data_IF_984056674985
#
_entry.id   IF_984056674985
#
_cell.length_a   1.000
_cell.length_b   1.000
_cell.length_c   1.000
_cell.angle_alpha   90.00
_cell.angle_beta   90.00
_cell.angle_gamma   90.00
#
_symmetry.space_group_name_H-M   'P 1'
#
loop_
_entity.id
_entity.type
_entity.pdbx_description
1 polymer ?
#
# COMPACT_ATOMS: atom_id res chain seq x y z
N UNK A 1 9.29 -26.14 2.76
CA UNK A 1 10.07 -25.52 4.18
C UNK A 1 9.21 -24.47 4.17
N UNK A 2 8.54 -24.74 5.25
CA UNK A 2 7.20 -22.99 6.07
C UNK A 2 8.21 -23.18 7.57
N UNK A 3 8.98 -21.89 7.25
CA UNK A 3 9.68 -21.48 9.05
C UNK A 3 8.83 -21.25 9.65
N UNK A 4 9.00 -21.99 11.07
CA UNK A 4 7.79 -21.93 12.18
C UNK A 4 7.46 -20.04 12.44
N UNK A 5 6.79 -19.52 12.22
CA UNK A 5 6.43 -18.07 12.24
C UNK A 5 5.99 -18.56 13.91
N UNK A 6 6.83 -17.60 14.65
CA UNK A 6 6.68 -17.67 16.32
C UNK A 6 5.27 -17.18 16.37
N UNK A 7 4.60 -17.84 17.54
CA UNK A 7 3.04 -17.19 17.44
C UNK A 7 2.66 -15.84 17.98
N UNK A 8 2.14 -15.43 17.12
CA UNK A 8 2.14 -13.63 17.09
C UNK A 8 1.11 -13.61 18.51
N UNK A 9 1.21 -12.46 19.05
CA UNK A 9 0.35 -12.49 20.32
C UNK A 9 -0.58 -12.08 19.88
N UNK A 10 -2.07 -12.10 20.45
CA UNK A 10 -3.71 -11.95 19.76
C UNK A 10 -3.42 -10.62 19.75
N UNK A 11 -3.00 -9.01 20.32
CA UNK A 11 -2.51 -8.13 20.09
C UNK A 11 -1.91 -7.46 18.71
N UNK A 12 -1.13 -8.29 18.47
CA UNK A 12 -0.17 -7.89 17.51
C UNK A 12 -0.66 -8.70 16.08
N UNK A 13 -1.67 -9.49 16.09
CA UNK A 13 -2.47 -9.93 15.34
C UNK A 13 -3.93 -8.74 14.82
N UNK A 14 -4.37 -8.55 15.70
CA UNK A 14 -5.51 -7.58 15.66
C UNK A 14 -4.96 -6.24 15.56
N UNK A 15 -3.76 -5.81 15.67
CA UNK A 15 -3.13 -4.76 14.87
C UNK A 15 -2.61 -4.87 13.65
N UNK A 16 -2.23 -5.81 12.88
CA UNK A 16 -1.86 -5.91 11.41
C UNK A 16 -3.17 -5.76 10.92
N UNK A 17 -4.60 -6.64 11.60
CA UNK A 17 -5.45 -6.62 10.61
C UNK A 17 -6.29 -5.11 10.37
N UNK A 18 -6.01 -4.58 11.33
CA UNK A 18 -6.40 -3.12 11.92
C UNK A 18 -5.89 -2.25 10.78
N UNK A 19 -4.26 -2.59 10.93
CA UNK A 19 -3.73 -1.21 9.82
C UNK A 19 -4.14 -1.74 8.51
N UNK A 20 -3.89 -3.06 7.66
CA UNK A 20 -4.08 -3.56 6.95
C UNK A 20 -6.00 -3.15 6.02
N UNK A 21 -6.77 -2.77 7.46
CA UNK A 21 -8.17 -2.36 6.71
C UNK A 21 -8.24 -0.59 6.82
N UNK A 22 -7.04 0.13 7.66
CA UNK A 22 -7.06 1.53 7.04
C UNK A 22 -6.66 1.90 6.23
N UNK A 23 -5.51 0.43 5.42
CA UNK A 23 -4.84 0.86 4.11
C UNK A 23 -5.72 0.19 3.03
N UNK A 24 -6.74 -0.42 3.13
CA UNK A 24 -7.79 -0.86 2.01
C UNK A 24 -8.26 -0.15 2.19
N UNK A 25 -9.43 0.39 2.96
CA UNK A 25 -10.25 1.18 2.61
C UNK A 25 -10.01 2.79 2.07
N UNK A 26 -8.90 3.34 2.96
CA UNK A 26 -8.58 4.43 1.60
C UNK A 26 -7.14 4.74 1.65
N UNK A 27 -6.72 4.26 0.81
CA UNK A 27 -5.45 3.94 0.06
C UNK A 27 -5.33 5.69 0.16
N UNK A 28 -5.33 6.27 -0.33
CA UNK A 28 -5.50 7.99 -0.44
C UNK A 28 -5.58 8.34 0.44
N UNK A 29 -5.77 8.40 1.51
CA UNK A 29 -5.57 9.34 2.78
C UNK A 29 -4.20 9.15 3.19
N UNK A 30 -3.13 9.60 3.24
CA UNK A 30 -1.87 9.46 3.39
C UNK A 30 -1.59 9.45 4.71
N UNK A 31 -1.08 8.27 5.64
CA UNK A 31 -0.88 8.10 6.76
C UNK A 31 0.65 7.42 6.76
N UNK A 32 1.89 8.21 7.62
CA UNK A 32 3.07 7.13 7.79
C UNK A 32 2.71 6.00 8.70
N UNK A 33 3.33 4.88 8.43
CA UNK A 33 3.99 3.72 9.49
C UNK A 33 3.58 3.90 10.77
N UNK A 34 4.22 5.45 11.24
CA UNK A 34 4.53 5.32 12.44
C UNK A 34 3.06 5.42 13.50
N UNK A 35 2.21 6.74 12.54
CA UNK A 35 0.76 7.24 12.79
C UNK A 35 -0.04 5.77 12.83
N UNK A 36 0.05 5.22 11.62
CA UNK A 36 -0.80 3.50 11.85
C UNK A 36 -0.10 2.56 12.81
N UNK A 37 0.86 2.37 13.74
CA UNK A 37 1.41 1.94 14.53
C UNK A 37 0.89 2.66 16.14
N UNK A 38 0.45 3.95 16.26
CA UNK A 38 0.17 4.82 17.14
C UNK A 38 -1.38 4.40 17.65
N UNK A 39 -2.28 4.22 16.57
CA UNK A 39 -3.66 4.22 16.45
C UNK A 39 -4.09 2.43 16.94
N UNK A 40 -2.95 1.56 17.19
CA UNK A 40 -3.20 0.01 17.69
C UNK A 40 -2.49 -0.10 19.20
N UNK A 41 -3.10 -1.31 19.60
CA UNK A 41 -2.99 -1.32 21.12
C UNK A 41 -2.13 -2.71 21.00
N UNK A 42 -0.83 -2.52 20.65
CA UNK A 42 0.36 -3.35 20.29
C UNK A 42 1.35 -2.76 21.65
N UNK A 43 1.81 -3.56 22.50
CA UNK A 43 3.28 -2.93 23.39
C UNK A 43 4.17 -3.28 22.41
N UNK A 44 4.71 -3.61 21.44
CA UNK A 44 6.20 -3.78 20.70
C UNK A 44 5.77 -3.49 18.73
N UNK A 45 6.05 -1.69 18.65
CA UNK A 45 6.23 -1.76 16.84
C UNK A 45 6.91 -2.69 15.98
N UNK A 46 7.74 -3.19 16.96
CA UNK A 46 8.91 -3.73 15.58
C UNK A 46 8.05 -5.12 15.52
N UNK A 47 7.21 -5.66 16.50
CA UNK A 47 6.72 -7.16 16.51
C UNK A 47 5.37 -6.72 15.30
N UNK A 48 4.73 -5.83 15.56
CA UNK A 48 4.25 -5.61 14.23
C UNK A 48 4.36 -5.09 13.10
N UNK A 49 5.81 -4.79 12.82
CA UNK A 49 5.93 -4.52 11.48
C UNK A 49 6.56 -5.63 10.59
N UNK A 50 7.03 -6.78 11.48
CA UNK A 50 7.48 -8.08 11.48
C UNK A 50 6.50 -9.02 10.80
N UNK A 51 5.25 -9.07 11.76
CA UNK A 51 4.09 -9.59 12.18
C UNK A 51 3.52 -9.33 10.53
N UNK A 52 3.52 -7.94 10.17
CA UNK A 52 2.61 -7.90 9.03
C UNK A 52 3.48 -8.19 7.81
N UNK A 53 4.77 -8.21 7.57
CA UNK A 53 5.66 -8.22 6.58
C UNK A 53 5.57 -9.73 6.43
N UNK A 54 5.52 -10.85 7.76
CA UNK A 54 4.91 -12.07 7.76
C UNK A 54 4.00 -13.10 7.48
N UNK A 55 3.13 -11.96 7.59
CA UNK A 55 1.80 -12.60 7.13
C UNK A 55 1.13 -11.46 5.53
N UNK A 56 1.58 -10.69 5.24
CA UNK A 56 1.07 -10.11 4.35
C UNK A 56 1.99 -10.32 3.20
N UNK A 57 3.45 -10.44 2.89
CA UNK A 57 4.47 -10.38 2.62
C UNK A 57 5.46 -8.79 2.02
N UNK A 58 4.86 -7.52 2.75
CA UNK A 58 5.13 -6.07 2.35
C UNK A 58 5.35 -5.68 3.32
N UNK A 59 6.00 -5.12 3.83
CA UNK A 59 6.02 -3.96 4.58
C UNK A 59 4.93 -3.44 4.53
N UNK A 60 4.46 -2.21 6.05
CA UNK A 60 3.22 -1.47 5.99
C UNK A 60 3.80 -0.04 4.88
N UNK A 61 4.46 0.34 4.61
CA UNK A 61 4.74 1.20 3.84
C UNK A 61 4.58 0.58 2.27
N UNK A 62 5.42 -0.45 1.63
CA UNK A 62 5.28 -0.95 0.85
C UNK A 62 3.81 -1.47 0.31
N UNK A 63 3.21 -2.22 1.01
CA UNK A 63 2.24 -2.54 1.37
C UNK A 63 0.89 -0.79 0.92
N UNK A 64 1.05 -0.46 1.59
CA UNK A 64 0.11 0.90 1.61
C UNK A 64 0.77 1.51 -0.31
N UNK A 65 1.72 1.75 -0.74
CA UNK A 65 2.29 2.09 -1.70
C UNK A 65 1.69 1.68 -2.83
N UNK A 66 1.25 0.20 -2.88
CA UNK A 66 0.70 -0.73 -3.34
C UNK A 66 -0.80 -0.78 -3.68
N UNK A 67 -1.40 -0.27 -2.33
CA UNK A 67 -2.46 -0.05 -2.48
C UNK A 67 -3.03 1.60 -3.13
N UNK A 68 -2.00 2.27 -2.64
CA UNK A 68 -2.36 3.79 -4.16
C UNK A 68 -2.20 3.33 -5.51
N UNK A 69 -1.09 2.37 -5.77
CA UNK A 69 -0.96 2.52 -7.04
C UNK A 69 -2.04 1.49 -7.57
N UNK A 70 -3.09 0.60 -6.72
CA UNK A 70 -3.96 -0.21 -7.23
C UNK A 70 -5.17 1.30 -7.20
N UNK A 71 -5.43 1.41 -6.37
CA UNK A 71 -6.71 2.94 -6.49
C UNK A 71 -6.47 3.70 -7.68
N UNK A 72 -5.49 3.91 -7.97
CA UNK A 72 -5.01 4.71 -9.26
C UNK A 72 -5.14 4.05 -10.47
N UNK A 73 -5.35 2.98 -10.88
CA UNK A 73 -5.78 2.26 -11.55
C UNK A 73 -7.45 2.47 -12.25
N UNK A 74 -8.39 3.14 -11.32
CA UNK A 74 -9.46 3.68 -11.63
C UNK A 74 -9.35 5.00 -12.09
N UNK A 75 -8.83 6.13 -11.68
CA UNK A 75 -8.04 7.07 -12.01
C UNK A 75 -7.95 7.42 -13.80
N UNK A 76 -6.75 6.38 -13.87
CA UNK A 76 -6.10 6.31 -15.44
C UNK A 76 -7.70 5.82 -16.17
N UNK A 77 -8.39 4.78 -15.63
CA UNK A 77 -9.77 4.38 -16.57
C UNK A 77 -10.77 5.30 -17.29
N UNK A 78 -10.72 6.41 -15.58
CA UNK A 78 -11.76 7.84 -15.73
C UNK A 78 -10.64 8.84 -17.31
N UNK A 79 -9.74 8.38 -17.43
CA UNK A 79 -9.83 9.39 -18.74
C UNK A 79 -8.85 10.51 -17.88
N UNK A 80 -7.80 10.46 -16.67
CA UNK A 80 -7.16 11.45 -15.97
C UNK A 80 -5.69 11.62 -16.78
N UNK A 81 -5.34 12.68 -16.59
CA UNK A 81 -3.83 12.56 -17.19
C UNK A 81 -3.18 12.27 -16.02
N UNK A 82 -1.89 11.69 -16.92
CA UNK A 82 -1.13 11.14 -15.71
C UNK A 82 -0.36 11.81 -14.46
N UNK A 83 -0.12 13.04 -15.16
CA UNK A 83 -0.01 14.37 -13.68
C UNK A 83 -0.99 14.24 -12.74
N UNK A 84 -2.23 14.29 -13.49
CA UNK A 84 -3.45 14.38 -12.03
C UNK A 84 -3.00 13.25 -11.33
N UNK A 85 -2.89 12.09 -11.80
CA UNK A 85 -3.18 10.76 -11.40
C UNK A 85 -1.93 10.55 -10.32
N UNK A 86 -0.56 11.24 -10.82
CA UNK A 86 0.74 11.12 -9.71
C UNK A 86 -0.17 11.73 -8.67
N UNK A 87 -0.36 13.20 -8.94
CA UNK A 87 -0.46 14.23 -7.71
C UNK A 87 -1.68 13.95 -6.66
N UNK A 88 -2.99 13.18 -7.12
CA UNK A 88 -3.72 12.51 -6.10
C UNK A 88 -2.93 11.23 -5.26
N UNK A 89 -2.32 10.81 -5.93
CA UNK A 89 -1.11 9.43 -5.42
C UNK A 89 -0.19 9.88 -4.99
N UNK A 90 -0.10 11.25 -4.33
CA UNK A 90 1.32 11.43 -3.57
C UNK A 90 2.56 11.47 -4.51
N UNK A 91 2.85 11.52 -5.44
CA UNK A 91 3.86 11.35 -6.69
C UNK A 91 4.58 13.16 -6.58
N UNK A 92 5.83 13.09 -6.83
CA UNK A 92 5.94 14.88 -6.99
C UNK A 92 6.04 14.58 -8.41
N UNK A 93 6.61 13.83 -9.56
CA UNK A 93 6.36 13.70 -10.52
C UNK A 93 5.31 12.65 -11.05
N UNK A 94 5.09 12.81 -12.72
CA UNK A 94 4.19 12.06 -13.44
C UNK A 94 5.29 10.64 -13.26
N UNK A 95 6.57 10.93 -14.05
CA UNK A 95 7.53 10.00 -14.24
C UNK A 95 7.76 9.14 -12.98
N UNK A 96 8.06 9.47 -11.88
CA UNK A 96 8.21 8.47 -10.63
C UNK A 96 7.10 7.84 -10.41
N UNK A 97 5.75 8.44 -10.43
CA UNK A 97 4.25 7.39 -10.40
C UNK A 97 4.31 6.51 -11.57
N UNK A 98 4.87 6.77 -12.58
CA UNK A 98 4.62 5.58 -13.98
C UNK A 98 5.73 4.87 -13.57
N UNK A 99 7.02 4.72 -13.04
CA UNK A 99 8.10 4.31 -13.17
C UNK A 99 7.33 3.00 -12.02
N UNK A 100 7.19 3.88 -10.78
CA UNK A 100 6.27 2.53 -9.72
C UNK A 100 5.06 2.07 -9.99
N UNK A 101 4.37 2.80 -11.08
CA UNK A 101 3.01 1.96 -11.43
C UNK A 101 3.68 0.28 -12.28
N UNK A 102 4.63 0.69 -13.14
CA UNK A 102 5.50 0.18 -14.13
C UNK A 102 6.11 -1.18 -13.32
N UNK A 103 6.74 -0.85 -12.22
CA UNK A 103 7.27 -1.79 -11.19
C UNK A 103 6.51 -3.05 -10.66
N UNK A 104 4.58 -2.72 -10.63
CA UNK A 104 4.03 -2.96 -9.85
C UNK A 104 3.47 -3.71 -10.69
N UNK A 105 3.04 -3.15 -11.78
CA UNK A 105 1.84 -4.54 -12.80
C UNK A 105 2.30 -4.60 -13.88
N UNK A 106 3.04 -4.23 -14.17
CA UNK A 106 4.46 -4.94 -15.77
C UNK A 106 3.77 -3.79 -16.97
N UNK A 107 3.15 -2.63 -16.48
CA UNK A 107 2.65 -1.90 -17.57
C UNK A 107 2.30 -0.62 -17.60
N UNK A 108 2.81 0.15 -17.98
CA UNK A 108 2.82 1.92 -17.88
C UNK A 108 1.98 2.16 -17.56
N UNK A 109 1.33 3.79 -16.80
CA UNK A 109 -0.11 4.30 -17.09
C UNK A 109 -0.76 4.34 -18.27
N UNK A 110 0.08 4.44 -19.16
CA UNK A 110 -0.33 5.02 -20.29
C UNK A 110 -0.90 3.68 -21.17
N UNK A 111 0.14 2.67 -21.10
CA UNK A 111 -0.62 1.09 -21.26
C UNK A 111 -1.93 0.85 -20.98
N UNK A 112 -1.94 1.16 -19.58
CA UNK A 112 -3.11 0.84 -19.18
C UNK A 112 -4.55 2.00 -18.97
N UNK A 113 -4.14 3.04 -19.51
CA UNK A 113 -5.05 3.65 -19.84
C UNK A 113 -6.01 3.48 -21.36
N UNK A 114 -4.87 2.87 -22.25
CA UNK A 114 -5.52 2.54 -23.65
C UNK A 114 -6.16 1.17 -23.67
N UNK A 115 -5.15 0.22 -22.66
CA UNK A 115 -6.01 -0.91 -22.08
C UNK A 115 -7.32 -1.05 -21.82
N UNK A 116 -8.20 0.15 -20.73
CA UNK A 116 -9.03 0.11 -20.10
C UNK A 116 -9.75 1.23 -19.63
N UNK A 117 -9.21 2.49 -20.26
CA UNK A 117 -9.51 3.65 -20.58
C UNK A 117 -10.17 4.00 -21.74
#
# INVERSE_FOLDING_TARGET
MLEKVRPHSKYVLDAIRCIKQHLDTDPLRYKTASELLEQVCAPNRNAVEKAFKAVFGYGIKEYQVRQRLEASKKFLETGLTKKQVASKCFYRSQSAYAAAFKKEFNLTPTEWQALYG
#
